data_IF_444455987403
#
_entry.id   IF_444455987403
#
_cell.length_a   1.000
_cell.length_b   1.000
_cell.length_c   1.000
_cell.angle_alpha   90.00
_cell.angle_beta   90.00
_cell.angle_gamma   90.00
#
_symmetry.space_group_name_H-M   'P 1'
#
loop_
_entity.id
_entity.type
_entity.pdbx_description
1 polymer ?
#
# COMPACT_ATOMS: atom_id res chain seq x y z
N UNK A 1 -17.42 -23.91 -6.57
CA UNK A 1 -16.88 -23.06 -5.37
C UNK A 1 -15.83 -22.55 -5.84
N UNK A 2 -15.54 -21.02 -6.26
CA UNK A 2 -14.24 -20.82 -6.29
C UNK A 2 -13.63 -20.75 -4.71
N UNK A 3 -12.29 -21.41 -4.34
CA UNK A 3 -11.92 -21.16 -3.11
C UNK A 3 -10.68 -20.07 -2.90
N UNK A 4 -10.24 -19.38 -2.56
CA UNK A 4 -9.15 -18.65 -2.58
C UNK A 4 -8.25 -19.38 -1.93
N UNK A 5 -7.34 -19.46 -2.30
CA UNK A 5 -5.87 -20.54 -1.90
C UNK A 5 -5.30 -19.31 -1.06
N UNK A 6 -5.25 -19.58 -0.09
CA UNK A 6 -4.05 -19.15 0.88
C UNK A 6 -2.95 -20.34 0.70
N UNK A 7 -2.07 -19.44 0.18
CA UNK A 7 -0.89 -19.98 0.52
C UNK A 7 0.33 -19.32 1.80
N UNK A 8 -0.01 -20.31 2.64
CA UNK A 8 1.06 -19.36 3.77
C UNK A 8 2.44 -20.24 3.04
N UNK A 9 3.53 -19.46 3.11
CA UNK A 9 4.64 -19.67 2.84
C UNK A 9 5.62 -18.92 4.39
N UNK A 10 6.06 -19.32 4.93
CA UNK A 10 7.55 -18.77 5.73
C UNK A 10 7.34 -18.23 6.79
N UNK A 11 6.98 -18.10 8.28
CA UNK A 11 6.38 -17.61 9.17
C UNK A 11 7.43 -16.83 9.99
N UNK A 12 6.41 -15.17 10.26
CA UNK A 12 7.15 -14.65 10.82
C UNK A 12 6.26 -15.05 12.03
N UNK A 13 7.37 -15.05 13.24
CA UNK A 13 6.11 -15.88 14.74
C UNK A 13 4.91 -14.45 15.10
N UNK A 14 3.87 -15.45 15.48
CA UNK A 14 2.49 -15.14 15.31
C UNK A 14 2.42 -13.88 16.72
N UNK A 15 3.83 -13.09 17.41
CA UNK A 15 3.90 -11.90 18.13
C UNK A 15 4.38 -10.93 17.26
N UNK A 16 5.14 -10.95 16.18
CA UNK A 16 5.41 -9.73 15.44
C UNK A 16 4.30 -9.58 14.47
N UNK A 17 3.70 -10.51 13.69
CA UNK A 17 2.27 -10.00 13.22
C UNK A 17 1.09 -9.31 13.98
N UNK A 18 1.36 -9.40 15.21
CA UNK A 18 0.10 -8.56 16.39
C UNK A 18 0.32 -7.16 15.78
N UNK A 19 1.83 -6.55 15.61
CA UNK A 19 2.21 -5.48 15.65
C UNK A 19 1.84 -4.37 13.99
N UNK A 20 1.56 -5.37 12.82
CA UNK A 20 2.21 -5.35 11.77
C UNK A 20 -0.05 -5.06 11.38
N UNK A 21 -0.12 -5.27 10.14
CA UNK A 21 -1.41 -5.74 9.42
C UNK A 21 -1.77 -7.09 9.82
N UNK A 22 -3.20 -7.43 10.24
CA UNK A 22 -3.80 -8.84 10.17
C UNK A 22 -5.46 -8.58 9.34
N UNK A 23 -5.50 -8.92 8.67
CA UNK A 23 -6.61 -8.93 7.67
C UNK A 23 -7.33 -10.27 7.64
N UNK A 24 -8.43 -11.07 8.47
CA UNK A 24 -8.99 -11.93 8.07
C UNK A 24 -10.14 -12.47 7.95
N UNK A 25 -10.33 -13.60 6.86
CA UNK A 25 -11.62 -13.73 6.44
C UNK A 25 -12.77 -12.80 6.18
N UNK A 26 -12.23 -11.70 5.03
CA UNK A 26 -12.67 -10.89 4.58
C UNK A 26 -13.33 -10.94 3.81
N UNK A 27 -14.83 -10.49 3.53
CA UNK A 27 -15.73 -10.70 2.23
C UNK A 27 -16.27 -9.35 1.89
N UNK A 28 -16.27 -9.03 0.88
CA UNK A 28 -16.40 -7.26 0.33
C UNK A 28 -16.67 -7.55 -0.91
N UNK A 29 -17.43 -6.06 -1.14
CA UNK A 29 -17.83 -5.90 -2.42
C UNK A 29 -18.41 -4.92 -2.60
N UNK A 30 -19.29 -4.88 -3.99
CA UNK A 30 -20.33 -3.42 -4.27
C UNK A 30 -21.53 -3.94 -4.53
N UNK A 31 -22.53 -3.61 -4.08
CA UNK A 31 -23.77 -4.16 -4.03
C UNK A 31 -23.67 -5.32 -3.71
N UNK A 32 -24.52 -6.28 -4.50
CA UNK A 32 -24.69 -7.67 -4.88
C UNK A 32 -23.46 -8.23 -5.52
N UNK A 33 -22.33 -7.57 -5.86
CA UNK A 33 -21.62 -8.24 -6.83
C UNK A 33 -20.53 -8.38 -5.03
N UNK A 34 -20.23 -9.53 -4.65
CA UNK A 34 -18.94 -10.39 -4.04
C UNK A 34 -17.77 -10.45 -4.98
N UNK A 35 -17.21 -9.55 -4.30
CA UNK A 35 -15.63 -9.16 -4.94
C UNK A 35 -14.16 -10.21 -4.05
N UNK A 36 -14.34 -9.96 -3.29
CA UNK A 36 -13.58 -10.80 -1.73
C UNK A 36 -14.10 -11.65 -1.74
N UNK A 37 -14.18 -13.25 -1.24
CA UNK A 37 -14.31 -14.24 -0.52
C UNK A 37 -13.71 -14.84 0.53
N UNK A 38 -13.70 -14.46 1.93
CA UNK A 38 -12.56 -15.42 2.61
C UNK A 38 -10.60 -14.83 2.74
N UNK A 39 -10.87 -13.31 1.67
CA UNK A 39 -9.53 -12.82 1.52
C UNK A 39 -8.81 -12.52 3.56
N UNK A 40 -7.50 -13.47 2.88
CA UNK A 40 -6.73 -13.27 4.54
C UNK A 40 -5.48 -12.98 4.29
N UNK A 41 -4.96 -11.72 4.85
CA UNK A 41 -3.87 -11.28 4.52
C UNK A 41 -2.99 -10.69 6.39
N UNK A 42 -1.71 -10.86 6.30
CA UNK A 42 -0.98 -10.52 8.00
C UNK A 42 0.24 -10.57 6.88
N UNK A 43 0.76 -9.65 7.53
CA UNK A 43 2.30 -8.79 7.38
C UNK A 43 2.79 -8.01 8.62
N UNK A 44 3.74 -8.77 9.09
CA UNK A 44 4.64 -8.45 10.44
C UNK A 44 5.11 -6.75 10.11
N UNK A 45 5.55 -5.80 11.22
CA UNK A 45 7.06 -4.71 10.43
C UNK A 45 8.15 -5.56 10.10
N UNK A 46 8.39 -4.55 9.26
CA UNK A 46 9.41 -4.88 8.73
C UNK A 46 9.46 -5.68 7.14
N UNK A 47 8.18 -6.41 6.84
CA UNK A 47 7.95 -7.62 5.84
C UNK A 47 7.38 -5.97 4.65
N UNK A 48 7.06 -7.19 3.68
CA UNK A 48 6.89 -6.42 2.22
C UNK A 48 6.67 -7.21 1.50
N UNK A 49 5.17 -7.50 1.59
CA UNK A 49 4.42 -8.63 0.75
C UNK A 49 3.88 -7.95 -0.40
N UNK A 50 3.79 -8.40 -1.60
CA UNK A 50 3.20 -8.52 -3.01
C UNK A 50 2.03 -8.78 -2.89
N UNK A 51 0.62 -8.39 -3.48
CA UNK A 51 -0.36 -8.69 -3.29
C UNK A 51 -0.48 -8.53 -5.51
N UNK A 52 -0.61 -10.65 -5.93
CA UNK A 52 -0.33 -10.41 -7.33
C UNK A 52 -1.73 -10.94 -7.58
N UNK A 53 -2.02 -10.89 -9.01
CA UNK A 53 -3.29 -11.57 -9.48
C UNK A 53 -3.53 -11.08 -10.96
N UNK A 54 -4.56 -11.51 -11.60
CA UNK A 54 -5.02 -10.80 -12.96
C UNK A 54 -5.92 -9.29 -12.86
N UNK A 55 -5.87 -8.87 -13.58
CA UNK A 55 -6.94 -7.56 -13.49
C UNK A 55 -8.46 -8.48 -13.03
N UNK A 56 -8.87 -7.94 -11.95
CA UNK A 56 -10.15 -8.21 -12.11
C UNK A 56 -10.49 -8.75 -10.71
N UNK A 57 -9.11 -9.31 -10.03
CA UNK A 57 -8.75 -10.53 -9.39
C UNK A 57 -9.58 -10.37 -7.59
N UNK A 58 -9.46 -8.77 -7.74
CA UNK A 58 -10.50 -8.15 -6.32
C UNK A 58 -9.05 -7.53 -5.64
N UNK A 59 -7.81 -7.61 -5.93
CA UNK A 59 -6.74 -6.25 -5.74
C UNK A 59 -7.10 -5.41 -5.01
N UNK A 60 -7.17 -4.21 -6.16
CA UNK A 60 -7.94 -2.76 -5.56
C UNK A 60 -8.83 -2.74 -4.02
N UNK A 61 -9.71 -4.06 -4.59
CA UNK A 61 -10.71 -4.04 -3.79
C UNK A 61 -10.37 -4.42 -2.57
N UNK A 62 -9.26 -5.33 -2.09
CA UNK A 62 -8.94 -6.12 -0.98
C UNK A 62 -8.10 -4.95 -0.03
N UNK A 63 -7.21 -3.63 -1.46
CA UNK A 63 -6.84 -2.92 -0.40
C UNK A 63 -7.98 -1.82 0.27
N UNK A 64 -8.74 -1.39 -0.59
CA UNK A 64 -9.88 -0.50 -0.32
C UNK A 64 -10.68 -0.77 1.13
N UNK A 65 -11.19 -2.20 0.79
CA UNK A 65 -11.55 -2.66 2.25
C UNK A 65 -11.15 -3.01 3.63
N UNK A 66 -9.54 -3.28 3.38
CA UNK A 66 -8.55 -3.24 4.52
C UNK A 66 -8.70 -1.63 4.99
N UNK A 67 -8.77 -0.67 4.26
CA UNK A 67 -8.49 0.33 4.54
C UNK A 67 -9.95 1.29 4.68
N UNK A 68 -11.30 0.66 4.42
CA UNK A 68 -12.32 1.15 4.98
C UNK A 68 -13.38 1.76 4.35
N UNK A 69 -12.67 1.81 2.72
CA UNK A 69 -13.32 2.56 1.94
C UNK A 69 -14.41 1.21 0.91
N UNK A 70 -14.39 0.69 1.10
CA UNK A 70 -15.34 -0.16 0.76
C UNK A 70 -15.73 -1.55 1.81
N UNK A 71 -17.16 -1.26 1.80
CA UNK A 71 -17.59 -1.99 3.68
C UNK A 71 -17.29 -3.56 3.33
N UNK A 72 -16.87 -3.87 4.49
CA UNK A 72 -16.89 -5.49 4.60
C UNK A 72 -17.92 -6.28 4.94
N UNK A 73 -18.89 -7.07 4.43
CA UNK A 73 -19.67 -8.13 4.71
C UNK A 73 -19.12 -9.10 5.83
N UNK A 74 -18.26 -9.58 5.73
CA UNK A 74 -17.52 -10.15 7.25
C UNK A 74 -15.89 -10.06 7.33
N UNK A 75 -15.07 -10.85 8.40
CA UNK A 75 -14.04 -10.83 8.76
C UNK A 75 -13.14 -9.74 9.43
N UNK A 76 -12.13 -9.46 9.86
CA UNK A 76 -11.49 -8.57 10.63
C UNK A 76 -10.49 -7.88 9.91
N UNK A 77 -10.08 -6.72 10.85
CA UNK A 77 -8.80 -5.66 10.30
C UNK A 77 -8.02 -5.22 11.75
N UNK A 78 -7.01 -5.21 11.55
CA UNK A 78 -6.23 -4.67 12.81
C UNK A 78 -4.88 -4.41 12.26
N UNK A 79 -4.34 -3.14 13.35
CA UNK A 79 -3.33 -2.81 12.33
C UNK A 79 -2.35 -2.39 13.90
N UNK A 80 -1.50 -2.57 14.24
CA UNK A 80 -0.81 -2.78 15.34
C UNK A 80 -1.25 -2.95 16.43
N UNK A 81 -2.37 -4.16 16.77
CA UNK A 81 -2.75 -4.30 17.61
C UNK A 81 -4.06 -3.97 17.64
N UNK A 82 -4.46 -3.00 17.63
CA UNK A 82 -6.06 -2.26 17.24
C UNK A 82 -6.85 -3.04 16.16
N UNK A 83 -7.47 -3.12 16.89
CA UNK A 83 -9.24 -3.89 16.09
C UNK A 83 -9.27 -2.43 15.32
N UNK A 84 -9.87 -2.16 14.05
CA UNK A 84 -9.88 -1.15 13.43
C UNK A 84 -11.29 -2.18 11.87
N UNK A 85 -12.18 -3.27 12.66
CA UNK A 85 -12.71 -3.66 11.59
C UNK A 85 -13.85 -2.57 11.38
N UNK A 86 -13.93 -1.86 12.31
CA UNK A 86 -15.70 -1.03 11.87
C UNK A 86 -15.09 0.27 12.55
N UNK A 87 -14.13 0.61 12.04
CA UNK A 87 -13.37 1.63 12.23
C UNK A 87 -13.61 2.77 10.56
N UNK A 88 -13.84 3.66 10.95
CA UNK A 88 -13.79 4.94 9.75
C UNK A 88 -12.83 5.26 8.60
N UNK A 89 -12.14 5.14 7.85
CA UNK A 89 -10.94 5.40 6.84
C UNK A 89 -10.11 6.35 7.88
N UNK A 90 -10.37 7.88 7.91
CA UNK A 90 -9.90 8.59 9.16
C UNK A 90 -9.72 7.94 10.32
N UNK A 91 -10.17 6.57 11.25
CA UNK A 91 -9.51 6.60 11.86
C UNK A 91 -8.65 5.54 11.80
N UNK A 92 -8.46 5.08 10.94
CA UNK A 92 -7.59 3.58 10.10
C UNK A 92 -6.49 4.85 9.87
N UNK A 93 -6.22 5.77 9.39
CA UNK A 93 -5.00 6.62 8.95
C UNK A 93 -4.58 7.10 10.01
N UNK A 94 -5.61 7.28 11.41
CA UNK A 94 -4.97 7.63 12.67
C UNK A 94 -4.00 6.55 13.55
N UNK A 95 -4.79 5.59 12.64
CA UNK A 95 -3.87 4.13 13.65
C UNK A 95 -2.82 4.08 13.09
N UNK A 96 -2.51 4.47 12.29
CA UNK A 96 -1.40 4.38 11.12
C UNK A 96 -1.31 3.27 9.90
N UNK A 97 -2.42 3.34 9.36
CA UNK A 97 -2.80 2.65 7.97
C UNK A 97 -2.68 4.21 7.01
N UNK A 98 -1.68 3.84 5.72
CA UNK A 98 -1.45 4.53 4.85
C UNK A 98 -1.87 3.59 4.00
N UNK A 99 -2.64 4.41 2.63
CA UNK A 99 -2.78 3.44 1.19
C UNK A 99 -2.46 4.59 0.14
N UNK A 100 -1.61 4.25 -0.45
CA UNK A 100 -1.65 4.82 -2.02
C UNK A 100 -1.89 4.15 -3.25
N UNK A 101 -3.45 5.05 -3.37
CA UNK A 101 -4.34 4.52 -4.43
C UNK A 101 -3.89 4.37 -6.00
N UNK A 102 -4.15 4.01 -7.12
CA UNK A 102 -3.88 3.64 -8.35
C UNK A 102 -4.19 4.99 -9.28
N UNK A 103 -4.63 5.75 -8.94
CA UNK A 103 -4.70 7.07 -9.45
C UNK A 103 -3.84 8.11 -8.48
N UNK A 104 -3.24 8.07 -7.54
CA UNK A 104 -2.11 8.38 -6.76
C UNK A 104 -2.68 9.77 -5.61
N UNK A 105 -3.60 9.61 -6.07
CA UNK A 105 -4.60 10.63 -4.74
C UNK A 105 -3.94 12.11 -4.29
N UNK A 106 -3.53 12.65 -5.82
CA UNK A 106 -2.74 13.59 -5.70
C UNK A 106 -3.34 15.02 -6.10
N UNK A 107 -3.49 16.08 -6.09
CA UNK A 107 -4.23 17.24 -6.33
C UNK A 107 -3.03 18.03 -7.44
N UNK A 108 -3.72 17.99 -8.84
CA UNK A 108 -2.79 18.80 -9.92
C UNK A 108 -2.52 19.73 -9.98
N UNK A 109 -3.44 20.71 -9.52
CA UNK A 109 -2.89 22.41 -9.25
C UNK A 109 -2.23 23.00 -8.17
N UNK A 110 -1.91 21.76 -7.24
CA UNK A 110 -1.04 22.11 -5.91
C UNK A 110 0.45 22.19 -6.80
N UNK A 111 1.79 22.29 -5.96
CA UNK A 111 2.93 22.18 -5.66
C UNK A 111 3.20 20.77 -5.31
N UNK A 112 4.68 20.25 -5.52
CA UNK A 112 5.17 18.87 -4.86
C UNK A 112 4.79 19.26 -2.77
N UNK A 113 5.79 20.96 -2.84
CA UNK A 113 6.02 21.22 -1.60
C UNK A 113 4.25 21.29 -1.32
N UNK A 114 3.41 21.93 -1.42
CA UNK A 114 2.01 21.98 -0.69
C UNK A 114 1.23 20.84 -0.40
N UNK A 115 1.56 19.68 -1.59
CA UNK A 115 1.40 18.31 -0.93
C UNK A 115 1.64 17.98 0.61
N UNK A 116 3.44 17.74 0.83
CA UNK A 116 3.68 17.71 1.82
C UNK A 116 3.67 18.17 2.85
N UNK A 117 3.37 20.01 2.48
CA UNK A 117 2.95 20.37 3.84
C UNK A 117 1.12 20.40 4.31
N UNK A 118 0.36 19.51 3.34
CA UNK A 118 -0.98 18.97 3.60
C UNK A 118 -0.70 17.90 4.97
N UNK A 119 0.22 17.25 5.07
CA UNK A 119 0.71 15.75 5.73
C UNK A 119 1.44 16.78 6.49
N UNK A 120 1.57 17.85 7.11
CA UNK A 120 2.60 18.34 8.24
C UNK A 120 4.40 17.62 8.28
N UNK A 121 4.60 17.41 6.87
CA UNK A 121 5.97 17.48 6.30
C UNK A 121 6.83 18.34 5.73
N UNK A 122 8.07 17.90 4.55
CA UNK A 122 8.71 18.34 3.52
C UNK A 122 9.10 17.48 2.69
N UNK A 123 9.60 18.22 1.36
CA UNK A 123 10.06 17.72 0.44
C UNK A 123 11.04 17.01 0.57
N UNK A 124 11.98 17.77 1.61
CA UNK A 124 13.45 17.03 2.10
C UNK A 124 13.46 15.91 2.51
N UNK A 125 12.34 15.43 3.68
CA UNK A 125 12.56 14.74 4.33
C UNK A 125 12.22 12.99 2.97
N UNK A 126 11.12 13.44 2.49
CA UNK A 126 10.97 12.76 1.08
C UNK A 126 11.83 12.34 0.37
N UNK A 127 13.02 13.42 0.30
CA UNK A 127 14.37 13.41 -0.84
C UNK A 127 15.49 12.72 -0.65
N UNK A 128 15.21 12.06 1.06
CA UNK A 128 16.00 11.10 1.26
C UNK A 128 15.82 10.31 0.71
N UNK A 129 14.94 9.60 0.43
CA UNK A 129 14.37 8.38 -0.43
C UNK A 129 14.65 8.52 -1.59
N UNK A 130 13.83 9.35 -2.19
CA UNK A 130 13.68 9.88 -3.62
C UNK A 130 14.42 11.80 -3.96
N UNK A 131 15.01 11.34 -4.41
CA UNK A 131 16.03 13.02 -4.17
C UNK A 131 16.01 13.52 -5.60
N UNK A 132 15.68 13.00 -6.45
CA UNK A 132 14.95 13.52 -7.50
C UNK A 132 13.69 14.61 -7.19
N UNK A 133 12.93 14.34 -6.01
CA UNK A 133 11.76 15.18 -5.64
C UNK A 133 12.46 16.62 -5.19
N UNK A 134 13.61 16.95 -4.59
CA UNK A 134 13.95 18.19 -3.93
C UNK A 134 14.29 19.31 -5.05
N UNK A 135 14.45 18.54 -6.48
CA UNK A 135 14.35 19.58 -7.08
C UNK A 135 12.66 20.21 -8.24
N UNK A 136 11.82 19.15 -7.29
CA UNK A 136 10.48 19.32 -8.03
C UNK A 136 9.47 20.11 -6.93
N UNK A 137 9.86 20.74 -6.06
CA UNK A 137 9.23 21.32 -4.50
C UNK A 137 8.17 22.33 -5.47
N UNK A 138 8.68 23.67 -6.40
CA UNK A 138 7.96 24.35 -6.46
C UNK A 138 7.34 24.10 -7.45
N UNK A 139 7.40 23.05 -8.21
CA UNK A 139 6.69 22.45 -9.68
C UNK A 139 5.22 21.89 -9.27
N UNK A 140 3.69 22.57 -9.76
CA UNK A 140 2.71 21.87 -10.12
C UNK A 140 3.02 20.16 -10.37
N UNK A 141 1.75 19.39 -9.51
CA UNK A 141 2.12 17.49 -9.61
C UNK A 141 1.47 17.95 -10.91
N UNK A 142 0.32 18.32 -11.68
CA UNK A 142 -0.29 18.37 -13.13
C UNK A 142 1.11 18.26 -14.11
N UNK A 143 1.87 18.95 -13.65
CA UNK A 143 3.30 19.47 -14.75
C UNK A 143 4.32 18.21 -14.25
N UNK A 144 4.18 17.03 -13.52
CA UNK A 144 5.07 16.16 -13.34
C UNK A 144 4.77 15.39 -14.05
N UNK A 145 6.11 14.51 -14.79
CA UNK A 145 5.73 12.82 -15.36
C UNK A 145 5.00 12.00 -14.10
N UNK A 146 4.22 10.92 -14.95
CA UNK A 146 3.86 10.08 -14.19
C UNK A 146 5.05 8.87 -13.17
N UNK A 147 5.72 9.56 -13.70
CA UNK A 147 7.09 8.89 -12.20
C UNK A 147 7.64 9.80 -11.15
N UNK A 148 7.58 11.04 -11.75
CA UNK A 148 7.33 12.13 -10.54
C UNK A 148 5.75 12.25 -10.07
N UNK A 149 5.45 12.27 -10.41
CA UNK A 149 3.73 11.70 -9.41
C UNK A 149 4.07 10.53 -8.71
N UNK A 150 4.37 9.79 -9.35
CA UNK A 150 4.31 8.10 -8.20
C UNK A 150 5.56 8.35 -7.17
N UNK A 151 6.75 9.08 -7.49
CA UNK A 151 7.14 9.28 -6.31
C UNK A 151 6.77 10.20 -4.95
N UNK A 152 6.16 11.36 -5.72
CA UNK A 152 5.14 12.12 -5.13
C UNK A 152 4.30 11.47 -4.16
N UNK A 153 3.37 10.67 -4.13
CA UNK A 153 2.62 9.61 -3.65
C UNK A 153 3.01 8.95 -3.20
N UNK A 154 4.23 8.06 -3.38
CA UNK A 154 4.27 7.39 -2.51
C UNK A 154 5.35 7.89 -1.34
N UNK A 155 6.13 9.04 -1.54
CA UNK A 155 6.92 9.67 -0.60
C UNK A 155 5.99 10.38 0.18
N UNK A 156 4.60 11.26 -0.12
CA UNK A 156 3.96 11.28 1.16
C UNK A 156 2.99 10.12 1.91
N UNK A 157 2.85 8.69 1.47
CA UNK A 157 2.58 7.79 2.35
C UNK A 157 4.17 7.33 2.99
N UNK A 158 5.03 7.51 2.55
CA UNK A 158 6.32 7.45 3.40
C UNK A 158 6.69 8.07 4.88
N UNK A 159 6.43 9.73 4.32
CA UNK A 159 6.75 10.26 5.50
C UNK A 159 5.49 10.39 7.00
N UNK A 160 4.57 9.99 6.57
CA UNK A 160 3.79 9.69 7.21
C UNK A 160 4.17 8.67 8.71
N UNK A 161 5.27 8.12 8.45
CA UNK A 161 6.10 6.58 8.79
C UNK A 161 4.84 5.88 9.62
N UNK A 162 4.29 5.41 8.74
CA UNK A 162 2.58 4.48 8.68
C UNK A 162 3.28 2.94 9.76
N UNK A 163 2.24 2.64 10.16
CA UNK A 163 2.33 1.13 10.56
C UNK A 163 2.62 0.44 9.58
N UNK A 164 1.54 1.03 8.35
CA UNK A 164 1.20 -0.13 7.34
C UNK A 164 1.53 0.94 6.17
N UNK A 165 1.97 0.47 5.31
CA UNK A 165 1.51 1.42 4.05
C UNK A 165 1.66 0.50 2.61
N UNK A 166 0.27 0.59 2.35
CA UNK A 166 -0.29 -0.15 0.91
C UNK A 166 -0.15 0.67 -0.03
N UNK A 167 0.44 0.02 -1.39
CA UNK A 167 0.89 0.89 -2.55
C UNK A 167 -0.34 -0.02 -3.84
N UNK A 168 -1.05 1.23 -4.39
CA UNK A 168 -2.00 -0.41 -5.39
C UNK A 168 -0.96 0.36 -6.67
N UNK A 169 -0.91 -0.75 -7.40
CA UNK A 169 -0.16 -0.48 -9.03
C UNK A 169 0.66 0.19 -9.54
N UNK A 170 2.02 -0.23 -8.56
CA UNK A 170 3.12 0.64 -8.21
C UNK A 170 3.94 1.42 -9.83
N UNK A 171 3.98 0.32 -10.46
CA UNK A 171 4.45 0.35 -11.58
C UNK A 171 3.83 1.11 -12.72
N UNK A 172 2.23 0.72 -13.01
CA UNK A 172 1.52 0.91 -13.92
C UNK A 172 2.18 2.54 -14.79
N UNK A 173 2.34 1.99 -16.12
CA UNK A 173 2.65 3.00 -17.40
C UNK A 173 4.21 3.82 -16.75
N UNK A 174 4.88 3.38 -15.82
CA UNK A 174 6.27 3.37 -15.65
C UNK A 174 7.47 3.54 -16.33
N UNK A 175 8.48 3.77 -16.26
CA UNK A 175 10.12 3.40 -17.30
C UNK A 175 10.05 2.22 -15.81
N UNK A 176 10.85 1.26 -16.57
CA UNK A 176 11.20 0.09 -15.86
C UNK A 176 12.10 0.70 -14.88
N UNK A 177 13.14 1.66 -14.65
CA UNK A 177 14.30 1.92 -14.17
C UNK A 177 13.28 2.90 -12.62
N UNK A 178 12.31 3.50 -12.89
CA UNK A 178 11.44 4.36 -11.88
C UNK A 178 10.72 3.37 -11.23
N UNK A 179 10.33 2.46 -11.66
CA UNK A 179 9.86 1.48 -10.67
C UNK A 179 10.63 0.35 -9.99
N UNK A 180 11.61 0.21 -10.61
CA UNK A 180 12.94 -0.28 -9.39
C UNK A 180 13.44 0.88 -8.40
N UNK A 181 13.31 1.77 -8.59
CA UNK A 181 13.28 2.91 -7.82
C UNK A 181 12.49 3.28 -6.71
N UNK A 182 11.08 3.13 -7.11
CA UNK A 182 10.14 3.06 -5.95
C UNK A 182 10.42 1.87 -5.10
N UNK A 183 10.30 0.65 -5.94
CA UNK A 183 10.18 -0.75 -5.23
C UNK A 183 11.71 -0.62 -3.75
N UNK A 184 12.93 -0.54 -4.45
CA UNK A 184 13.97 -0.40 -3.57
C UNK A 184 14.05 0.77 -2.74
N UNK A 185 13.00 2.11 -2.72
CA UNK A 185 12.57 2.92 -1.73
C UNK A 185 11.63 2.24 -0.49
N UNK A 186 10.71 1.34 -1.01
CA UNK A 186 9.24 0.65 -0.25
C UNK A 186 10.63 -0.46 0.58
N UNK A 187 11.48 -0.92 0.11
CA UNK A 187 12.38 -2.19 0.39
C UNK A 187 13.55 -1.68 1.68
N UNK A 188 13.26 -0.24 1.69
CA UNK A 188 14.35 0.52 2.52
C UNK A 188 13.01 0.55 3.75
N UNK A 189 12.33 0.99 3.49
CA UNK A 189 10.99 1.17 4.37
C UNK A 189 10.62 0.04 5.47
N UNK A 190 10.84 -0.61 4.76
CA UNK A 190 10.57 -2.19 5.27
C UNK A 190 11.54 -2.23 5.97
N UNK A 191 12.99 -2.19 5.76
CA UNK A 191 13.83 -2.81 6.22
C UNK A 191 14.62 -2.04 7.15
N UNK A 192 13.94 -1.07 7.54
CA UNK A 192 13.70 0.24 8.74
C UNK A 192 12.95 -0.42 10.26
N UNK A 193 12.00 -1.54 9.88
CA UNK A 193 11.49 -2.68 10.58
C UNK A 193 10.02 -2.16 11.50
N UNK A 194 10.12 -0.99 10.56
CA UNK A 194 8.97 -0.33 11.61
C UNK A 194 7.40 -0.61 10.81
N UNK A 195 7.67 -0.36 9.62
CA UNK A 195 6.51 0.07 8.78
C UNK A 195 6.48 -1.96 7.56
N UNK A 196 5.07 -2.03 8.05
CA UNK A 196 4.40 -3.27 7.28
C UNK A 196 4.09 -2.89 6.03
N UNK A 197 4.88 -2.81 4.71
CA UNK A 197 4.69 -2.98 3.55
C UNK A 197 3.77 -4.00 2.49
N UNK A 198 2.37 -3.39 2.08
CA UNK A 198 1.67 -4.08 1.24
C UNK A 198 2.20 -3.39 -0.31
N UNK A 199 2.42 -4.24 -1.71
CA UNK A 199 2.22 -3.79 -2.56
C UNK A 199 1.52 -4.58 -3.55
N UNK A 200 0.36 -4.05 -4.60
CA UNK A 200 -0.21 -4.42 -5.23
C UNK A 200 0.33 -4.38 -6.90
N UNK A 201 1.04 -5.17 -7.24
CA UNK A 201 1.43 -5.17 -8.89
C UNK A 201 0.85 -6.34 -9.60
N UNK A 202 1.34 -6.20 -10.57
CA UNK A 202 0.75 -6.57 -12.25
C UNK A 202 2.34 -7.13 -12.51
N UNK A 203 3.69 -6.98 -12.54
CA UNK A 203 4.84 -7.38 -12.75
C UNK A 203 5.40 -7.70 -11.90
N UNK A 204 5.25 -9.13 -12.02
CA UNK A 204 5.19 -9.69 -10.51
C UNK A 204 6.97 -10.18 -10.83
N UNK A 205 7.88 -10.56 -11.61
CA UNK A 205 9.32 -10.66 -11.22
C UNK A 205 10.13 -9.47 -10.47
N UNK A 206 9.47 -8.32 -11.21
CA UNK A 206 10.26 -6.86 -10.63
C UNK A 206 9.84 -6.88 -9.09
N UNK A 207 8.49 -7.19 -8.48
CA UNK A 207 8.44 -7.08 -6.86
C UNK A 207 8.69 -8.09 -6.68
N UNK A 208 8.75 -9.44 -6.95
CA UNK A 208 9.30 -10.75 -6.28
C UNK A 208 10.81 -10.82 -5.70
N UNK A 209 11.51 -10.01 -6.65
CA UNK A 209 13.11 -9.63 -6.63
C UNK A 209 13.18 -9.07 -4.33
N UNK A 210 11.65 -8.12 -4.41
CA UNK A 210 12.35 -7.16 -3.19
C UNK A 210 11.37 -7.82 -2.00
N UNK A 211 10.34 -8.39 -2.64
CA UNK A 211 9.19 -8.38 -1.57
C UNK A 211 9.54 -9.95 -1.08
N UNK A 212 9.20 -10.14 0.35
CA UNK A 212 9.31 -11.28 1.08
C UNK A 212 8.87 -12.43 0.77
N UNK A 213 7.66 -12.23 0.37
CA UNK A 213 6.39 -12.96 0.03
C UNK A 213 5.61 -12.53 -0.77
N UNK A 214 5.20 -13.48 -1.84
CA UNK A 214 3.91 -13.11 -2.49
C UNK A 214 2.64 -13.57 -2.04
N UNK A 215 1.47 -12.88 -2.05
CA UNK A 215 0.28 -13.63 -2.04
C UNK A 215 -0.67 -13.50 -3.35
N UNK A 216 -1.17 -14.66 -3.98
CA UNK A 216 -1.64 -14.44 -5.59
C UNK A 216 -3.31 -14.62 -5.30
N UNK A 217 -4.07 -13.61 -5.46
CA UNK A 217 -5.48 -13.35 -5.59
C UNK A 217 -5.83 -14.11 -6.84
N UNK A 218 -6.58 -15.12 -6.79
CA UNK A 218 -7.40 -15.82 -7.89
C UNK A 218 -8.87 -15.85 -7.80
N UNK A 219 -9.75 -15.93 -8.91
CA UNK A 219 -11.33 -15.60 -9.12
C UNK A 219 -11.82 -16.90 -8.43
#
# INVERSE_FOLDING_TARGET
>A
LPGNTSVSAGGAAAGDIAQGLSAEGLCAGYGDAKVLSDLSLQVAPGEMVAVLGRNGAGKTTALMAIAGLVPTDSGTVRVGGADLTRASPGARVGAGLVSVPDDRGLFPSLSVAEHFSLVGSSVDEAAETFPALAGLAGRRVGACSGGEQQQVAVGLGMVRRPKVLMVDELSMGLAPQVAAELLAGLRALADAGETAVVVVEQFVDAVLAVADRGLVLSE
#
